data_IF_138000534691
#
_entry.id   IF_138000534691
#
_cell.length_a   1.000
_cell.length_b   1.000
_cell.length_c   1.000
_cell.angle_alpha   90.00
_cell.angle_beta   90.00
_cell.angle_gamma   90.00
#
_symmetry.space_group_name_H-M   'P 1'
#
loop_
_entity.id
_entity.type
_entity.pdbx_description
1 polymer ?
#
# COMPACT_ATOMS: atom_id res chain seq x y z
N UNK A 1 -2.99 1.58 11.44
CA UNK A 1 -1.87 1.71 10.65
C UNK A 1 -2.55 3.15 9.48
N UNK A 2 -1.82 4.17 9.09
CA UNK A 2 -1.36 5.04 8.27
C UNK A 2 -0.32 4.46 7.64
N UNK A 3 -0.65 4.79 5.94
CA UNK A 3 -0.15 4.89 5.06
C UNK A 3 0.10 6.08 4.06
N UNK A 4 0.86 7.04 4.94
CA UNK A 4 0.91 8.26 4.94
C UNK A 4 1.73 8.63 3.00
N UNK A 5 0.65 9.11 2.26
CA UNK A 5 0.92 9.84 0.89
C UNK A 5 1.63 11.37 0.85
N UNK A 6 3.00 11.83 0.21
CA UNK A 6 3.73 12.93 0.46
C UNK A 6 3.62 13.75 -0.55
N UNK A 7 2.99 15.10 -0.80
CA UNK A 7 3.16 15.83 -1.69
C UNK A 7 4.01 17.09 -1.74
N UNK A 8 4.54 16.99 -2.63
CA UNK A 8 4.95 16.70 -4.18
C UNK A 8 6.03 15.60 -3.92
N UNK A 9 7.11 15.09 -2.70
CA UNK A 9 7.43 14.07 -2.71
C UNK A 9 7.83 13.93 -0.91
N UNK A 10 8.07 12.95 -0.75
CA UNK A 10 8.54 12.79 0.88
C UNK A 10 9.97 13.49 0.98
N UNK A 11 9.63 14.00 2.34
CA UNK A 11 10.96 14.25 3.50
C UNK A 11 10.96 13.76 4.20
N UNK A 12 12.26 14.00 5.18
CA UNK A 12 12.28 13.80 6.47
C UNK A 12 11.56 14.62 6.96
N UNK A 13 11.52 16.09 6.90
CA UNK A 13 11.02 16.75 7.57
C UNK A 13 8.94 16.47 7.42
N UNK A 14 8.67 16.06 6.83
CA UNK A 14 7.36 15.93 6.32
C UNK A 14 7.15 14.65 6.94
N UNK A 15 7.66 13.43 7.15
CA UNK A 15 7.62 12.51 8.18
C UNK A 15 7.71 12.70 9.64
N UNK A 16 8.78 13.93 10.04
CA UNK A 16 9.18 14.19 11.38
C UNK A 16 7.44 14.70 11.24
N UNK A 17 6.92 15.58 11.15
CA UNK A 17 5.92 16.45 11.29
C UNK A 17 4.37 15.30 11.08
N UNK A 18 4.15 14.19 10.26
CA UNK A 18 2.91 13.29 10.82
C UNK A 18 3.53 12.57 12.14
N UNK A 19 4.82 12.12 12.36
CA UNK A 19 5.21 11.60 13.63
C UNK A 19 4.51 12.60 14.97
N UNK A 20 5.71 13.45 14.71
CA UNK A 20 5.27 14.29 15.77
C UNK A 20 3.49 15.15 16.24
N UNK A 21 2.73 14.74 15.02
CA UNK A 21 1.49 15.19 15.60
C UNK A 21 0.80 13.82 15.93
N UNK A 22 1.14 12.63 15.80
CA UNK A 22 0.40 11.29 16.27
C UNK A 22 1.16 11.28 17.84
N UNK A 23 2.18 12.22 18.10
CA UNK A 23 2.84 11.73 19.22
C UNK A 23 2.03 13.21 20.35
N UNK A 24 2.02 14.04 19.56
CA UNK A 24 1.29 15.11 20.36
C UNK A 24 -0.29 14.68 20.41
N UNK A 25 -1.15 14.12 19.37
CA UNK A 25 -2.60 13.78 20.24
C UNK A 25 -2.63 12.37 21.02
N UNK A 26 -1.36 11.75 21.06
CA UNK A 26 -1.07 10.93 22.69
C UNK A 26 -1.89 9.21 21.81
N UNK A 27 -2.06 9.39 20.54
CA UNK A 27 -2.58 8.28 20.17
C UNK A 27 -1.51 6.97 19.86
N UNK A 28 -1.58 5.95 19.51
CA UNK A 28 -1.05 4.59 18.80
C UNK A 28 -0.84 4.98 17.21
N UNK A 29 -0.01 4.78 16.65
CA UNK A 29 0.38 4.93 15.13
C UNK A 29 1.39 3.97 14.73
N UNK A 30 1.43 3.04 13.63
CA UNK A 30 1.81 2.70 13.06
C UNK A 30 1.96 3.39 11.33
N UNK A 31 2.78 3.79 10.61
CA UNK A 31 2.98 4.95 9.83
C UNK A 31 4.34 4.27 8.26
N UNK A 32 3.36 4.49 7.51
CA UNK A 32 4.67 3.83 6.40
C UNK A 32 4.30 5.07 5.18
N UNK A 33 5.19 5.45 4.64
CA UNK A 33 5.57 6.60 3.45
C UNK A 33 4.97 5.55 2.42
N UNK A 34 3.62 6.09 1.92
CA UNK A 34 3.06 5.53 0.46
C UNK A 34 3.65 6.45 -0.41
N UNK A 35 5.10 5.90 -1.06
CA UNK A 35 5.38 6.95 -2.05
C UNK A 35 5.75 6.00 -3.59
N UNK A 36 5.00 6.35 -4.67
CA UNK A 36 5.40 5.55 -5.80
C UNK A 36 6.82 6.35 -6.61
N UNK A 37 7.68 5.52 -7.04
CA UNK A 37 8.65 6.07 -8.09
C UNK A 37 8.76 5.97 -9.09
N UNK A 38 7.57 5.69 -9.71
CA UNK A 38 7.44 5.63 -11.28
C UNK A 38 6.58 6.55 -12.06
N UNK A 39 6.51 6.79 -13.13
CA UNK A 39 5.66 7.69 -13.43
C UNK A 39 4.04 7.64 -13.80
N UNK A 40 3.25 8.46 -13.57
CA UNK A 40 2.09 8.10 -13.30
C UNK A 40 1.19 7.42 -14.54
N UNK A 41 1.81 8.02 -16.15
CA UNK A 41 1.08 6.96 -16.99
C UNK A 41 1.32 5.55 -17.19
N UNK A 42 2.41 5.34 -16.71
CA UNK A 42 3.24 3.46 -16.95
C UNK A 42 2.19 2.89 -15.33
N UNK A 43 1.57 3.68 -14.62
CA UNK A 43 0.86 2.90 -13.71
C UNK A 43 -0.22 2.09 -14.05
N UNK A 44 -0.69 2.74 -14.96
CA UNK A 44 -1.79 2.17 -15.86
C UNK A 44 -1.86 1.27 -17.61
N UNK A 45 -2.45 0.66 -17.83
CA UNK A 45 -2.12 -0.11 -19.01
C UNK A 45 -3.12 1.02 -20.17
N UNK A 46 -2.40 1.28 -20.82
CA UNK A 46 -2.86 2.25 -21.85
C UNK A 46 -3.06 3.73 -21.93
N UNK A 47 -2.73 4.00 -20.57
CA UNK A 47 -3.01 5.18 -20.31
C UNK A 47 -2.00 6.47 -20.94
N UNK A 48 -0.87 6.04 -21.32
CA UNK A 48 0.01 7.03 -22.46
C UNK A 48 -0.66 7.23 -24.18
N UNK A 49 -1.26 6.32 -24.35
CA UNK A 49 -1.69 6.29 -25.69
C UNK A 49 -3.20 7.20 -25.57
N UNK A 50 -3.96 7.65 -24.09
CA UNK A 50 -4.74 8.15 -23.95
C UNK A 50 -4.57 9.61 -23.92
N UNK A 51 -3.28 9.70 -23.67
CA UNK A 51 -2.67 11.44 -23.22
C UNK A 51 -2.36 11.84 -24.33
N UNK A 52 -2.45 13.82 -24.31
CA UNK A 52 -1.52 14.85 -25.00
C UNK A 52 -0.23 14.45 -24.82
N UNK A 53 0.34 14.55 -25.96
CA UNK A 53 1.89 14.85 -25.79
C UNK A 53 2.11 16.12 -24.43
N UNK A 54 1.31 17.04 -24.19
CA UNK A 54 1.83 17.47 -23.26
C UNK A 54 1.28 17.43 -21.91
N UNK A 55 0.77 16.41 -21.81
CA UNK A 55 0.57 15.86 -20.54
C UNK A 55 1.50 14.79 -20.15
N UNK A 56 1.57 14.13 -21.24
CA UNK A 56 3.07 13.33 -20.55
C UNK A 56 4.48 14.29 -20.64
N UNK A 57 4.46 15.04 -20.92
CA UNK A 57 5.53 15.94 -21.22
C UNK A 57 5.53 16.43 -19.49
N UNK A 58 4.62 16.84 -18.99
CA UNK A 58 4.05 17.72 -17.66
C UNK A 58 4.08 16.36 -16.95
N UNK A 59 3.91 14.83 -16.84
CA UNK A 59 4.16 13.96 -16.07
C UNK A 59 5.71 13.28 -15.76
N UNK A 60 6.38 13.41 -17.00
CA UNK A 60 8.05 13.19 -17.24
C UNK A 60 8.33 14.02 -16.48
N UNK A 61 8.37 15.74 -16.26
CA UNK A 61 8.74 16.79 -15.88
C UNK A 61 8.56 16.27 -13.96
N UNK A 62 7.35 15.88 -13.38
CA UNK A 62 7.11 15.99 -12.12
C UNK A 62 8.19 15.32 -11.06
N UNK A 63 8.28 16.06 -10.44
CA UNK A 63 9.41 15.63 -9.04
C UNK A 63 9.05 14.36 -8.69
N UNK A 64 10.62 13.06 -9.38
CA UNK A 64 10.29 11.52 -8.60
C UNK A 64 11.86 11.41 -7.66
N UNK A 65 11.47 10.16 -6.84
CA UNK A 65 12.33 9.97 -5.75
C UNK A 65 12.87 8.81 -6.28
N UNK A 66 14.47 8.63 -6.80
CA UNK A 66 15.19 7.64 -6.59
C UNK A 66 14.76 6.42 -5.70
N UNK A 67 15.10 5.11 -5.22
CA UNK A 67 15.31 3.95 -4.61
C UNK A 67 15.96 4.82 -3.34
N UNK A 68 17.13 5.03 -3.65
CA UNK A 68 17.84 5.41 -2.45
C UNK A 68 17.77 6.42 -1.72
N UNK A 69 17.26 7.77 -2.44
CA UNK A 69 16.57 8.68 -1.76
C UNK A 69 15.36 8.32 -0.79
N UNK A 70 14.57 7.34 -1.22
CA UNK A 70 13.39 6.81 -0.59
C UNK A 70 13.57 5.98 0.69
N UNK A 71 14.63 4.93 0.66
CA UNK A 71 15.04 4.23 1.42
C UNK A 71 15.70 4.65 2.43
N UNK A 72 16.60 6.22 2.08
CA UNK A 72 17.27 7.09 3.12
C UNK A 72 15.89 7.66 4.38
N UNK A 73 14.74 8.16 3.64
CA UNK A 73 14.00 8.67 4.33
C UNK A 73 13.12 7.16 5.36
N UNK A 74 12.74 6.20 4.75
CA UNK A 74 12.72 5.27 5.74
C UNK A 74 13.56 5.19 6.73
N UNK A 75 14.83 4.88 6.76
CA UNK A 75 15.96 4.59 7.59
C UNK A 75 15.90 5.72 8.34
N UNK A 76 15.81 7.47 8.22
CA UNK A 76 15.20 8.24 9.19
C UNK A 76 14.13 8.00 10.20
N UNK A 77 12.57 7.43 9.57
CA UNK A 77 11.82 6.87 10.13
C UNK A 77 11.46 5.75 10.92
N UNK A 78 12.36 4.73 10.49
CA UNK A 78 12.83 3.76 11.29
C UNK A 78 13.69 4.39 12.82
N UNK A 79 14.72 4.63 12.55
CA UNK A 79 15.81 5.54 13.43
C UNK A 79 15.33 6.21 14.61
N UNK A 80 14.49 7.03 14.36
CA UNK A 80 13.94 7.98 14.80
C UNK A 80 12.82 7.85 15.63
N UNK A 81 11.61 7.01 15.35
CA UNK A 81 10.36 7.31 15.43
C UNK A 81 9.91 5.45 15.86
N UNK A 82 10.51 4.75 15.04
CA UNK A 82 9.88 3.20 15.39
C UNK A 82 10.18 2.94 16.87
N UNK A 83 9.26 2.73 17.64
CA UNK A 83 8.99 2.12 19.32
C UNK A 83 9.11 3.79 19.96
N UNK A 84 9.34 5.05 19.41
CA UNK A 84 8.92 5.96 20.20
C UNK A 84 7.67 6.05 20.83
N UNK A 85 8.03 7.44 21.73
CA UNK A 85 7.00 7.74 22.97
C UNK A 85 6.55 6.39 23.86
N UNK A 86 7.58 5.91 23.92
CA UNK A 86 7.31 4.31 24.90
C UNK A 86 6.59 2.80 24.43
N UNK A 87 6.64 3.08 23.08
CA UNK A 87 6.17 1.84 21.66
C UNK A 87 4.97 2.46 21.25
N UNK A 88 4.39 3.50 21.82
CA UNK A 88 3.07 4.02 20.77
C UNK A 88 3.03 4.57 19.14
N UNK A 89 4.31 4.29 18.92
CA UNK A 89 4.71 4.87 17.56
C UNK A 89 5.64 3.79 16.98
N UNK A 90 5.11 3.39 16.05
CA UNK A 90 5.90 2.42 15.13
C UNK A 90 6.29 2.71 13.58
N UNK A 91 7.42 2.05 13.02
CA UNK A 91 7.09 2.13 11.51
C UNK A 91 6.91 1.18 10.57
N UNK A 92 5.90 1.68 9.22
CA UNK A 92 5.71 0.09 9.18
C UNK A 92 6.28 0.94 7.25
N UNK A 93 5.94 -0.35 6.54
CA UNK A 93 7.16 -0.08 4.73
C UNK A 93 5.61 -0.11 4.37
N UNK A 94 5.61 0.60 3.09
CA UNK A 94 4.12 0.60 1.66
C UNK A 94 5.22 1.00 0.32
N UNK A 95 4.78 0.39 -0.40
CA UNK A 95 5.12 0.31 -1.87
C UNK A 95 3.81 1.07 -2.43
N UNK A 96 2.90 1.57 -1.60
CA UNK A 96 2.02 1.73 -2.77
C UNK A 96 0.89 0.50 -3.34
N UNK A 97 1.43 0.25 -4.33
CA UNK A 97 0.97 -0.91 -5.38
C UNK A 97 2.32 -1.79 -6.21
N UNK A 98 2.31 -2.63 -6.52
CA UNK A 98 3.05 -3.54 -7.45
C UNK A 98 4.28 -2.58 -8.55
N UNK A 99 2.60 -2.35 -9.04
CA UNK A 99 2.79 -1.62 -10.74
C UNK A 99 3.12 -0.13 -10.26
N UNK A 100 3.18 0.46 -9.38
CA UNK A 100 3.79 1.95 -8.73
C UNK A 100 4.95 1.97 -8.42
N UNK A 101 6.19 1.29 -8.47
CA UNK A 101 7.15 1.26 -7.69
C UNK A 101 8.21 0.22 -8.84
N UNK A 102 9.73 0.46 -8.81
CA UNK A 102 10.65 0.20 -9.46
C UNK A 102 10.68 -1.59 -8.40
N UNK A 103 11.37 -2.62 -9.23
CA UNK A 103 11.51 -3.72 -8.72
C UNK A 103 12.80 -3.15 -7.63
N UNK A 104 13.65 -2.75 -7.56
CA UNK A 104 15.01 -2.65 -7.08
C UNK A 104 14.46 -1.54 -5.47
N UNK A 105 13.21 -0.83 -5.46
CA UNK A 105 12.51 -0.20 -4.30
C UNK A 105 11.80 -0.91 -3.64
N UNK A 106 11.04 -1.74 -4.51
CA UNK A 106 10.47 -3.01 -3.87
C UNK A 106 11.09 -4.08 -2.88
N UNK A 107 12.03 -4.44 -3.96
CA UNK A 107 12.89 -5.29 -2.75
C UNK A 107 13.88 -5.00 -1.58
N UNK A 108 14.23 -3.52 -1.95
CA UNK A 108 14.59 -2.35 -0.93
C UNK A 108 13.52 -2.32 0.34
N UNK A 109 12.31 -2.02 0.15
CA UNK A 109 11.41 -1.85 1.35
C UNK A 109 11.59 -3.40 1.74
N UNK A 110 10.99 -5.13 0.83
CA UNK A 110 10.74 -6.17 1.23
C UNK A 110 12.05 -6.19 2.79
N UNK A 111 13.36 -5.88 2.13
CA UNK A 111 14.93 -5.96 3.06
C UNK A 111 13.77 -5.38 4.67
N UNK A 112 14.45 -4.23 4.31
CA UNK A 112 13.69 -3.29 5.47
C UNK A 112 12.77 -3.75 6.54
N UNK A 113 11.83 -4.45 5.98
CA UNK A 113 10.76 -5.28 6.32
C UNK A 113 10.83 -6.34 7.27
N UNK A 114 11.47 -7.29 6.45
CA UNK A 114 12.41 -8.34 7.12
C UNK A 114 13.67 -8.38 7.91
N UNK A 115 14.13 -7.01 8.17
CA UNK A 115 15.52 -6.84 8.74
C UNK A 115 15.20 -6.46 10.32
N UNK A 116 13.90 -5.42 10.39
CA UNK A 116 13.33 -4.88 11.50
C UNK A 116 12.39 -5.48 11.72
N UNK A 117 11.34 -6.68 11.20
CA UNK A 117 10.38 -6.87 11.51
C UNK A 117 9.07 -5.95 11.28
N UNK A 118 9.02 -5.09 10.35
CA UNK A 118 7.57 -4.00 10.07
C UNK A 118 6.51 -4.54 9.41
N UNK A 119 5.59 -4.37 9.37
CA UNK A 119 4.38 -4.45 9.01
C UNK A 119 4.64 -3.97 7.52
N UNK A 120 4.09 -4.68 6.39
CA UNK A 120 4.34 -4.27 4.91
C UNK A 120 3.02 -3.92 4.02
N UNK A 121 2.43 -2.76 3.81
CA UNK A 121 1.39 -2.43 3.39
C UNK A 121 1.52 -2.21 1.98
N UNK A 122 0.48 -2.86 1.59
CA UNK A 122 0.34 -3.13 0.02
C UNK A 122 -1.20 -3.00 -0.82
N UNK A 123 -1.64 -2.28 -1.60
CA UNK A 123 -2.65 -2.13 -2.24
C UNK A 123 -2.35 -3.22 -3.25
N UNK A 124 -3.30 -3.85 -3.15
CA UNK A 124 -3.62 -5.30 -4.60
C UNK A 124 -5.24 -5.62 -4.54
N UNK A 125 -5.46 -5.45 -6.15
CA UNK A 125 -6.38 -5.87 -6.63
C UNK A 125 -7.76 -5.19 -6.27
N UNK A 126 -7.48 -3.77 -5.96
CA UNK A 126 -8.43 -3.15 -5.70
C UNK A 126 -9.57 -2.82 -6.62
N UNK A 127 -8.73 -2.71 -8.32
CA UNK A 127 -10.45 -2.37 -9.10
C UNK A 127 -9.95 -3.88 -9.94
N UNK A 128 -10.66 -3.40 -10.68
CA UNK A 128 -11.01 -4.53 -12.08
C UNK A 128 -9.73 -4.28 -13.35
N UNK A 129 -9.44 -2.56 -12.85
CA UNK A 129 -8.30 -2.26 -13.60
C UNK A 129 -7.22 -3.07 -13.34
N UNK A 130 -6.66 -3.19 -12.12
CA UNK A 130 -5.46 -3.71 -11.87
C UNK A 130 -5.32 -5.66 -11.65
N UNK A 131 -6.37 -5.69 -11.87
CA UNK A 131 -6.72 -7.36 -12.77
C UNK A 131 -6.22 -7.26 -14.01
N UNK A 132 -6.33 -5.79 -15.02
CA UNK A 132 -6.37 -6.02 -16.30
C UNK A 132 -4.84 -6.11 -16.18
N UNK A 133 -3.96 -4.85 -15.81
CA UNK A 133 -2.72 -4.63 -15.47
C UNK A 133 -2.00 -5.33 -15.21
N UNK A 134 -1.98 -6.69 -14.39
CA UNK A 134 -1.38 -7.73 -13.99
C UNK A 134 -1.45 -8.51 -14.70
N UNK A 135 -1.95 -8.67 -15.75
CA UNK A 135 -2.23 -10.03 -17.00
C UNK A 135 -0.90 -9.38 -17.99
N UNK A 136 -1.50 -7.60 -18.50
CA UNK A 136 -0.72 -7.22 -19.47
C UNK A 136 0.58 -6.69 -19.12
N UNK A 137 0.80 -6.41 -17.77
CA UNK A 137 2.34 -6.41 -17.62
C UNK A 137 2.90 -6.77 -17.39
N UNK A 138 2.39 -8.06 -16.67
CA UNK A 138 3.30 -9.51 -15.54
C UNK A 138 2.39 -11.04 -16.47
N UNK A 139 1.73 -10.95 -17.15
CA UNK A 139 0.98 -12.23 -17.50
C UNK A 139 0.39 -12.85 -16.61
N UNK A 140 0.23 -12.32 -15.21
CA UNK A 140 -0.24 -13.17 -14.19
C UNK A 140 -0.91 -11.97 -13.43
N UNK A 141 -1.69 -12.59 -12.06
CA UNK A 141 -2.24 -11.74 -11.15
C UNK A 141 -1.20 -10.88 -10.19
N UNK A 142 -1.40 -9.83 -9.75
CA UNK A 142 -0.76 -9.00 -8.96
C UNK A 142 -0.06 -9.54 -7.32
N UNK A 143 -0.83 -10.33 -7.11
CA UNK A 143 -0.81 -11.16 -6.20
C UNK A 143 0.59 -12.38 -6.30
N UNK A 144 0.49 -13.32 -7.42
CA UNK A 144 1.12 -13.95 -7.73
C UNK A 144 2.73 -13.31 -8.60
N UNK A 145 2.39 -11.95 -9.20
CA UNK A 145 3.55 -11.30 -9.45
C UNK A 145 4.22 -10.98 -8.18
N UNK A 146 3.48 -10.65 -6.72
CA UNK A 146 4.50 -10.86 -5.59
C UNK A 146 4.97 -11.67 -4.71
N UNK A 147 4.08 -12.68 -5.01
CA UNK A 147 4.84 -13.94 -4.59
C UNK A 147 6.10 -14.30 -5.22
N UNK A 148 5.42 -14.55 -6.78
CA UNK A 148 7.28 -15.16 -7.39
C UNK A 148 8.53 -14.56 -7.18
N UNK A 149 8.04 -12.88 -6.79
CA UNK A 149 9.29 -12.02 -6.65
C UNK A 149 10.06 -12.28 -5.35
N UNK A 150 9.23 -13.22 -4.34
CA UNK A 150 9.91 -14.02 -3.33
C UNK A 150 9.32 -12.72 -1.90
N UNK A 151 8.36 -11.73 -1.95
CA UNK A 151 8.18 -10.56 -1.01
C UNK A 151 6.81 -11.17 -0.58
N UNK A 152 6.10 -11.86 -0.66
CA UNK A 152 4.74 -12.39 -0.35
C UNK A 152 4.90 -13.26 1.40
N UNK A 153 4.71 -12.71 2.48
CA UNK A 153 4.97 -12.88 3.58
C UNK A 153 4.13 -12.75 4.31
N UNK A 154 4.18 -13.30 6.00
CA UNK A 154 3.28 -13.28 7.11
C UNK A 154 3.46 -11.44 7.37
N UNK A 155 4.44 -10.78 7.03
CA UNK A 155 4.21 -9.31 7.43
C UNK A 155 3.32 -8.28 6.25
N UNK A 156 2.93 -8.94 5.42
CA UNK A 156 2.50 -8.04 4.14
C UNK A 156 0.80 -8.24 4.44
N UNK A 157 0.39 -6.93 4.49
CA UNK A 157 -1.13 -6.55 5.15
C UNK A 157 -1.50 -5.88 3.43
N UNK A 158 -2.58 -6.83 2.77
CA UNK A 158 -2.95 -6.86 1.23
C UNK A 158 -4.03 -6.16 1.78
N UNK A 159 -4.18 -4.47 1.46
CA UNK A 159 -5.25 -3.44 1.00
C UNK A 159 -5.88 -3.87 -0.05
N UNK A 160 -7.44 -3.95 0.70
CA UNK A 160 -8.55 -4.40 -0.54
C UNK A 160 -8.93 -5.64 -0.60
N UNK A 161 -8.10 -6.44 -1.41
CA UNK A 161 -8.20 -7.41 -1.94
C UNK A 161 -9.47 -8.15 -2.92
N UNK A 162 -10.16 -7.05 -3.34
CA UNK A 162 -11.42 -7.25 -3.70
C UNK A 162 -11.10 -8.19 -5.36
N UNK A 163 -10.50 -7.97 -6.05
CA UNK A 163 -10.33 -8.35 -7.43
C UNK A 163 -9.60 -9.61 -7.94
N UNK A 164 -9.35 -10.35 -6.30
CA UNK A 164 -8.70 -11.91 -6.50
C UNK A 164 -9.28 -13.22 -6.79
N UNK A 165 -9.24 -14.04 -7.50
CA UNK A 165 -9.20 -15.37 -7.62
C UNK A 165 -8.93 -16.19 -6.50
N UNK A 166 -9.06 -17.96 -6.59
CA UNK A 166 -9.02 -18.86 -5.82
C UNK A 166 -7.36 -19.15 -5.53
N UNK A 167 -6.55 -18.87 -6.52
CA UNK A 167 -5.29 -19.10 -6.62
C UNK A 167 -4.63 -18.33 -5.81
N UNK A 168 -5.42 -16.95 -6.16
CA UNK A 168 -4.64 -15.54 -5.17
C UNK A 168 -4.61 -15.88 -3.43
N UNK A 169 -6.27 -16.53 -3.22
CA UNK A 169 -6.97 -16.96 -2.42
C UNK A 169 -5.36 -17.41 -1.44
N UNK A 170 -5.43 -18.46 -2.03
CA UNK A 170 -4.45 -19.64 -1.59
C UNK A 170 -2.94 -19.47 -1.69
N UNK A 171 -2.54 -18.06 -2.19
CA UNK A 171 -1.39 -17.92 -2.04
C UNK A 171 -1.14 -16.49 -0.55
N UNK A 172 -2.40 -16.10 -0.58
CA UNK A 172 -2.35 -15.48 0.93
C UNK A 172 -2.04 -16.15 1.92
N UNK A 173 -3.11 -16.95 2.03
CA UNK A 173 -3.42 -17.78 3.27
C UNK A 173 -2.15 -18.90 3.42
N UNK A 174 -0.79 -19.54 2.12
CA UNK A 174 0.12 -20.23 2.03
C UNK A 174 1.22 -19.00 3.18
N UNK A 175 1.05 -18.14 2.56
CA UNK A 175 2.07 -16.92 2.80
C UNK A 175 1.83 -15.87 4.09
N UNK A 176 0.56 -16.48 4.93
CA UNK A 176 0.49 -16.08 6.10
C UNK A 176 -0.17 -14.51 5.95
N UNK A 177 -0.50 -13.96 4.90
CA UNK A 177 -0.62 -12.24 4.50
C UNK A 177 -2.01 -12.23 5.19
N UNK A 178 -1.76 -10.59 5.65
CA UNK A 178 -3.24 -10.04 6.36
C UNK A 178 -4.20 -9.45 4.97
N UNK A 179 -5.33 -9.69 5.18
CA UNK A 179 -6.13 -8.94 3.98
C UNK A 179 -6.87 -7.69 4.96
N UNK A 180 -6.95 -6.16 4.42
CA UNK A 180 -7.03 -5.04 4.58
C UNK A 180 -8.51 -4.70 4.15
N UNK A 181 -9.63 -4.87 4.78
CA UNK A 181 -10.87 -4.68 4.02
C UNK A 181 -11.66 -3.64 4.58
N UNK A 182 -11.49 -2.79 3.35
CA UNK A 182 -11.83 -1.37 3.45
C UNK A 182 -13.71 -1.10 2.71
N UNK A 183 -15.00 -1.78 3.65
CA UNK A 183 -15.81 -1.58 2.56
C UNK A 183 -16.31 -0.26 2.48
N UNK A 184 -16.42 0.07 3.25
CA UNK A 184 -17.18 1.95 2.87
C UNK A 184 -16.40 2.83 1.65
N UNK A 185 -15.14 2.69 1.29
CA UNK A 185 -13.98 3.25 0.16
C UNK A 185 -14.76 2.11 -0.84
N UNK A 186 -14.68 0.63 -0.63
CA UNK A 186 -14.80 0.13 -1.52
C UNK A 186 -15.47 0.33 -2.39
N UNK A 187 -17.11 0.59 -1.77
CA UNK A 187 -18.35 0.68 -2.34
C UNK A 187 -18.82 2.13 -2.75
N UNK A 188 -18.11 3.13 -2.54
CA UNK A 188 -18.04 4.34 -2.73
C UNK A 188 -17.14 4.86 -3.73
N UNK A 189 -15.83 4.34 -3.93
CA UNK A 189 -15.40 4.41 -5.01
C UNK A 189 -15.97 3.56 -6.51
N UNK A 190 -16.72 2.70 -6.18
CA UNK A 190 -17.75 1.59 -6.66
C UNK A 190 -16.19 0.40 -7.48
N UNK A 191 -15.22 0.43 -6.32
CA UNK A 191 -14.24 -0.23 -6.78
C UNK A 191 -14.49 -1.78 -6.45
N UNK A 192 -15.60 -2.77 -5.73
CA UNK A 192 -16.46 -3.84 -5.74
C UNK A 192 -16.34 -4.45 -4.57
N UNK A 193 -16.76 -5.33 -4.09
CA UNK A 193 -16.89 -6.41 -2.59
C UNK A 193 -15.80 -7.43 -2.70
N UNK A 194 -14.77 -7.18 -1.36
CA UNK A 194 -13.61 -8.16 -0.89
C UNK A 194 -13.88 -9.66 -1.19
N UNK A 195 -14.18 -10.50 -1.56
CA UNK A 195 -14.57 -12.02 -1.35
C UNK A 195 -14.37 -12.65 0.23
N UNK A 196 -14.61 -11.99 1.24
CA UNK A 196 -14.61 -11.79 2.56
C UNK A 196 -14.47 -13.53 3.37
N UNK A 197 -15.77 -14.00 2.67
CA UNK A 197 -16.25 -15.40 3.62
C UNK A 197 -14.89 -16.56 2.71
N UNK A 198 -14.96 -16.13 1.39
CA UNK A 198 -13.66 -17.22 0.81
C UNK A 198 -12.04 -16.91 1.57
N UNK A 199 -12.06 -15.31 2.04
CA UNK A 199 -10.06 -15.38 2.35
C UNK A 199 -10.74 -15.90 3.83
N UNK A 200 -11.55 -15.32 4.68
CA UNK A 200 -11.71 -16.09 5.84
C UNK A 200 -11.71 -17.33 6.05
N UNK A 201 -12.16 -18.30 4.96
CA UNK A 201 -12.56 -19.51 4.84
C UNK A 201 -11.51 -20.54 4.29
N UNK A 202 -10.65 -20.09 4.29
CA UNK A 202 -8.98 -19.92 3.38
C UNK A 202 -8.23 -19.73 4.67
N UNK A 203 -8.55 -19.56 5.73
CA UNK A 203 -7.87 -18.80 7.08
C UNK A 203 -7.10 -17.55 7.39
N UNK A 204 -7.23 -16.71 6.08
CA UNK A 204 -6.34 -15.54 5.79
C UNK A 204 -7.21 -14.74 6.98
N UNK A 205 -6.05 -13.79 7.88
CA UNK A 205 -6.72 -12.81 9.07
C UNK A 205 -7.17 -11.59 8.32
N UNK A 206 -8.12 -11.05 8.59
CA UNK A 206 -8.76 -9.84 7.97
C UNK A 206 -8.82 -8.95 9.51
N UNK A 207 -8.38 -7.93 8.97
CA UNK A 207 -8.37 -6.44 9.92
C UNK A 207 -9.59 -5.65 9.06
N UNK A 208 -10.04 -4.31 9.74
CA UNK A 208 -11.06 -3.65 9.09
C UNK A 208 -10.43 -1.92 8.84
N UNK A 209 -10.25 -1.36 7.99
CA UNK A 209 -9.79 -0.37 7.74
C UNK A 209 -10.80 0.67 7.26
N UNK A 210 -11.02 2.24 7.62
CA UNK A 210 -11.53 3.32 7.05
C UNK A 210 -11.02 3.74 5.67
N UNK A 211 -9.95 3.40 5.07
CA UNK A 211 -9.34 4.35 4.03
C UNK A 211 -8.76 5.71 4.24
N UNK A 212 -8.98 6.20 3.20
CA UNK A 212 -8.92 7.70 3.02
C UNK A 212 -9.86 8.29 3.66
N UNK A 213 -9.73 9.98 4.36
CA UNK A 213 -10.78 10.53 5.03
C UNK A 213 -11.79 11.21 3.98
N UNK A 214 -11.50 11.58 2.60
CA UNK A 214 -12.40 11.93 1.59
C UNK A 214 -13.20 10.88 1.06
N UNK A 215 -13.09 9.52 1.47
CA UNK A 215 -13.83 8.10 0.81
C UNK A 215 -15.60 8.15 1.94
N UNK A 216 -15.20 8.44 3.20
CA UNK A 216 -16.02 8.38 4.33
C UNK A 216 -16.84 9.89 4.41
N UNK A 217 -17.95 9.93 4.98
CA UNK A 217 -18.55 10.89 5.81
C UNK A 217 -17.96 11.10 7.17
N UNK A 218 -17.61 9.73 7.92
CA UNK A 218 -17.25 9.84 8.81
C UNK A 218 -16.00 8.91 9.42
N UNK A 219 -14.64 8.95 9.65
CA UNK A 219 -13.97 8.16 10.30
C UNK A 219 -14.26 7.36 11.03
N UNK A 220 -15.07 6.63 10.90
CA UNK A 220 -15.22 5.69 12.16
C UNK A 220 -15.47 4.23 12.03
N UNK A 221 -14.61 3.56 12.68
CA UNK A 221 -14.93 1.60 12.48
C UNK A 221 -16.12 1.43 12.92
N UNK A 222 -17.02 1.76 13.30
CA UNK A 222 -17.82 0.75 14.22
C UNK A 222 -18.98 1.58 12.94
N UNK A 223 -18.58 2.13 11.98
CA UNK A 223 -19.52 1.83 10.78
C UNK A 223 -19.08 1.11 9.93
N UNK A 224 -17.28 1.20 9.59
CA UNK A 224 -17.49 -0.11 8.49
C UNK A 224 -17.77 -1.16 9.16
N UNK A 225 -17.63 -1.75 10.68
CA UNK A 225 -18.36 -2.81 10.67
C UNK A 225 -19.54 -3.51 10.79
N UNK A 226 -21.02 -2.25 10.14
CA UNK A 226 -22.27 -2.40 9.86
C UNK A 226 -22.38 -2.41 8.19
N UNK A 227 -21.27 -2.33 7.61
CA UNK A 227 -21.05 -2.23 5.81
C UNK A 227 -21.25 -3.60 5.80
#
# INVERSE_FOLDING_TARGET
>A
HDDAYHVPVASTESVDAIMQAYADAGIRATVAIDQPNIVEYEKYPYLAELLPTEELRAMDAAPRQTTDELLAIYAHLIERWHGAEGGRLAAAVSCSAPQRVTNDYFAGLSALSKQHDLPFNIHILETKLQRVLGREKFGKSLVRHVHDLGFLDERMMVIHAIWIDDDDIRLLADSRCTAAHNPVCNLRLGSGVMPYRNLRDAGVPICLGTDEMNTDDAVNLWQVTKT
#
